data_IF_321736763939
#
_entry.id   IF_321736763939
#
_cell.length_a   1.000
_cell.length_b   1.000
_cell.length_c   1.000
_cell.angle_alpha   90.00
_cell.angle_beta   90.00
_cell.angle_gamma   90.00
#
_symmetry.space_group_name_H-M   'P 1'
#
loop_
_entity.id
_entity.type
_entity.pdbx_description
1 polymer ?
#
# COMPACT_ATOMS: atom_id res chain seq x y z
N UNK A 1 13.64 -16.42 9.43
CA UNK A 1 13.39 -15.48 8.27
C UNK A 1 12.58 -14.52 9.13
N UNK A 2 13.04 -13.06 8.22
CA UNK A 2 12.60 -11.68 8.81
C UNK A 2 11.62 -11.57 7.99
N UNK A 3 10.32 -10.73 8.52
CA UNK A 3 9.18 -9.90 8.28
C UNK A 3 9.51 -9.26 6.68
N UNK A 4 11.07 -8.67 6.51
CA UNK A 4 11.44 -8.08 5.32
C UNK A 4 11.91 -9.28 4.36
N UNK A 5 12.50 -10.15 4.45
CA UNK A 5 12.41 -11.24 3.70
C UNK A 5 11.46 -12.14 3.10
N UNK A 6 10.74 -12.42 3.85
CA UNK A 6 8.95 -12.64 3.14
C UNK A 6 8.48 -12.02 2.37
N UNK A 7 8.12 -10.18 2.63
CA UNK A 7 7.63 -9.25 1.32
C UNK A 7 8.85 -9.54 0.29
N UNK A 8 9.75 -9.01 0.75
CA UNK A 8 10.76 -9.57 -0.66
C UNK A 8 10.61 -10.61 -1.51
N UNK A 9 10.78 -12.16 -0.84
CA UNK A 9 10.33 -13.35 -1.15
C UNK A 9 8.54 -13.02 -1.94
N UNK A 10 7.99 -12.22 -1.35
CA UNK A 10 6.55 -12.38 -1.70
C UNK A 10 6.53 -11.52 -3.20
N UNK A 11 6.89 -10.40 -2.98
CA UNK A 11 7.22 -9.37 -4.46
C UNK A 11 7.97 -10.51 -5.69
N UNK A 12 9.32 -10.88 -5.24
CA UNK A 12 10.06 -11.44 -5.78
C UNK A 12 9.01 -12.78 -6.98
N UNK A 13 8.08 -13.69 -6.30
CA UNK A 13 7.43 -14.29 -6.76
C UNK A 13 5.70 -13.98 -7.65
N UNK A 14 5.72 -12.87 -6.90
CA UNK A 14 4.24 -12.25 -8.30
C UNK A 14 5.48 -11.62 -9.27
N UNK A 15 6.50 -10.91 -9.38
CA UNK A 15 7.10 -10.76 -10.53
C UNK A 15 7.28 -11.69 -11.48
N UNK A 16 8.09 -12.77 -10.82
CA UNK A 16 8.19 -14.26 -11.40
C UNK A 16 6.94 -14.69 -12.33
N UNK A 17 5.94 -14.69 -11.52
CA UNK A 17 4.44 -15.03 -12.09
C UNK A 17 4.19 -14.14 -13.31
N UNK A 18 4.37 -12.70 -13.10
CA UNK A 18 3.84 -11.79 -14.11
C UNK A 18 4.78 -12.43 -15.50
N UNK A 19 6.02 -12.49 -15.12
CA UNK A 19 7.01 -12.94 -16.50
C UNK A 19 6.67 -14.57 -16.42
N UNK A 20 6.86 -15.31 -16.37
CA UNK A 20 6.01 -16.69 -16.89
C UNK A 20 4.61 -16.40 -17.60
N UNK A 21 3.95 -16.23 -16.99
CA UNK A 21 2.61 -15.70 -17.90
C UNK A 21 3.08 -14.72 -19.39
N UNK A 22 4.29 -14.19 -19.17
CA UNK A 22 3.86 -12.97 -20.40
C UNK A 22 3.17 -11.96 -20.26
N UNK A 23 2.30 -11.72 -19.44
CA UNK A 23 1.38 -10.73 -19.18
C UNK A 23 1.29 -8.72 -19.55
N UNK A 24 2.82 -8.57 -20.16
CA UNK A 24 2.90 -7.31 -21.07
C UNK A 24 2.59 -7.73 -22.22
N UNK A 25 2.41 -8.51 -22.59
CA UNK A 25 2.64 -8.68 -24.26
C UNK A 25 0.54 -8.88 -24.77
N UNK A 26 0.13 -9.17 -23.78
CA UNK A 26 -1.68 -9.50 -23.48
C UNK A 26 -2.39 -8.67 -23.39
N UNK A 27 -3.26 -8.36 -23.87
CA UNK A 27 -4.54 -7.51 -23.56
C UNK A 27 -4.83 -7.39 -22.32
N UNK A 28 -5.46 -5.81 -22.12
CA UNK A 28 -6.12 -5.96 -20.53
C UNK A 28 -6.99 -6.62 -19.90
N UNK A 29 -7.76 -7.45 -20.73
CA UNK A 29 -8.77 -8.37 -20.22
C UNK A 29 -8.21 -9.94 -20.05
N UNK A 30 -7.24 -10.27 -21.28
CA UNK A 30 -6.61 -11.19 -21.02
C UNK A 30 -5.53 -11.63 -19.78
N UNK A 31 -4.97 -10.40 -19.65
CA UNK A 31 -4.45 -10.51 -18.17
C UNK A 31 -4.84 -10.38 -17.26
N UNK A 32 -6.17 -9.80 -17.21
CA UNK A 32 -6.73 -10.25 -15.93
C UNK A 32 -7.29 -11.59 -16.22
N UNK A 33 -7.67 -12.12 -16.79
CA UNK A 33 -8.49 -13.41 -16.80
C UNK A 33 -7.36 -14.64 -16.67
N UNK A 34 -5.99 -14.70 -17.17
CA UNK A 34 -5.11 -15.14 -17.30
C UNK A 34 -4.38 -15.07 -15.75
N UNK A 35 -4.46 -13.95 -15.28
CA UNK A 35 -3.82 -14.15 -14.08
C UNK A 35 -4.84 -14.37 -12.78
N UNK A 36 -5.64 -14.70 -12.56
CA UNK A 36 -6.85 -15.10 -11.90
C UNK A 36 -6.82 -16.65 -12.26
N UNK A 37 -6.86 -16.70 -13.06
CA UNK A 37 -7.13 -18.54 -13.57
C UNK A 37 -5.82 -18.96 -13.25
N UNK A 38 -4.59 -18.55 -13.31
CA UNK A 38 -3.47 -18.59 -12.58
C UNK A 38 -3.11 -19.36 -10.99
N UNK A 39 -4.42 -18.66 -10.37
CA UNK A 39 -4.13 -18.50 -8.96
C UNK A 39 -5.75 -19.05 -8.39
N UNK A 40 -6.53 -19.56 -9.45
CA UNK A 40 -7.23 -20.82 -8.89
C UNK A 40 -6.99 -21.64 -8.06
N UNK A 41 -6.13 -22.01 -9.20
CA UNK A 41 -5.22 -23.83 -8.48
C UNK A 41 -4.12 -23.54 -7.33
N UNK A 42 -4.40 -22.55 -6.59
CA UNK A 42 -3.47 -22.04 -5.58
C UNK A 42 -4.00 -21.91 -4.67
N UNK A 43 -3.69 -22.85 -3.27
CA UNK A 43 -4.43 -23.16 -2.20
C UNK A 43 -3.97 -21.82 -0.92
N UNK A 44 -2.89 -21.47 -0.90
CA UNK A 44 -2.37 -20.73 -0.26
C UNK A 44 -1.96 -19.01 -1.20
N UNK A 45 -2.39 -18.94 -2.24
CA UNK A 45 -2.26 -17.51 -2.27
C UNK A 45 -3.52 -17.27 -3.30
N UNK A 46 -3.80 -15.73 -3.06
CA UNK A 46 -5.32 -15.21 -3.63
C UNK A 46 -4.62 -13.73 -4.77
N UNK A 47 -5.42 -14.07 -5.60
CA UNK A 47 -5.03 -12.90 -6.66
C UNK A 47 -6.23 -11.63 -7.01
N UNK A 48 -5.80 -10.69 -6.86
CA UNK A 48 -6.71 -9.64 -7.35
C UNK A 48 -6.12 -8.65 -8.61
N UNK A 49 -7.28 -7.95 -9.10
CA UNK A 49 -6.60 -6.99 -10.12
C UNK A 49 -7.38 -5.64 -10.11
N UNK A 50 -6.42 -4.70 -10.04
CA UNK A 50 -6.83 -3.14 -9.49
C UNK A 50 -6.71 -2.37 -10.27
N UNK A 51 -7.84 -1.54 -10.92
CA UNK A 51 -7.54 -0.61 -11.59
C UNK A 51 -6.26 0.71 -11.19
N UNK A 52 -5.83 1.47 -12.48
CA UNK A 52 -4.91 2.61 -11.91
C UNK A 52 -5.55 3.22 -11.11
N UNK A 53 -6.37 3.96 -11.08
CA UNK A 53 -6.86 5.27 -9.96
C UNK A 53 -6.95 4.40 -8.77
N UNK A 54 -7.35 3.30 -8.41
CA UNK A 54 -7.53 2.40 -6.85
C UNK A 54 -5.83 2.20 -6.92
N UNK A 55 -5.21 1.89 -7.52
CA UNK A 55 -3.90 1.57 -7.42
C UNK A 55 -2.49 2.78 -6.50
N UNK A 56 -3.16 3.58 -7.64
CA UNK A 56 -2.23 5.02 -7.15
C UNK A 56 -2.88 5.14 -5.58
N UNK A 57 -4.24 5.63 -5.10
CA UNK A 57 -4.49 5.56 -3.93
C UNK A 57 -4.07 4.81 -2.95
N UNK A 58 -4.41 3.53 -3.36
CA UNK A 58 -3.61 1.88 -2.30
C UNK A 58 -2.42 2.50 -1.95
N UNK A 59 -1.18 2.76 -3.24
CA UNK A 59 0.11 3.10 -2.93
C UNK A 59 0.52 4.19 -2.12
N UNK A 60 -0.30 4.99 -2.14
CA UNK A 60 -0.46 6.63 -1.41
C UNK A 60 -0.56 6.22 -0.02
N UNK A 61 -1.50 5.41 0.00
CA UNK A 61 -1.82 5.57 1.38
C UNK A 61 -0.66 4.31 1.94
N UNK A 62 -0.06 3.21 1.96
CA UNK A 62 0.87 2.60 2.17
C UNK A 62 2.28 3.22 2.68
N UNK A 63 2.43 4.46 1.95
CA UNK A 63 3.69 5.13 2.24
C UNK A 63 2.93 6.21 3.54
N UNK A 64 1.93 6.18 4.13
CA UNK A 64 1.57 6.84 4.94
C UNK A 64 1.15 6.82 6.36
N UNK A 65 1.07 5.25 6.33
CA UNK A 65 0.55 4.63 7.53
C UNK A 65 0.35 3.35 7.73
N UNK A 66 1.22 2.96 9.19
CA UNK A 66 1.03 1.53 9.91
C UNK A 66 -0.65 1.50 9.77
N UNK A 67 -1.57 1.17 9.36
CA UNK A 67 -2.85 0.98 9.61
C UNK A 67 -2.70 0.35 10.60
N UNK A 68 -3.43 0.80 11.57
CA UNK A 68 -4.10 0.19 12.83
C UNK A 68 -5.40 0.08 13.30
N UNK A 69 -5.65 -0.98 13.89
CA UNK A 69 -6.86 -1.90 14.12
C UNK A 69 -7.73 -2.33 12.88
N UNK A 70 -8.24 -3.33 12.73
CA UNK A 70 -8.57 -3.64 11.92
C UNK A 70 -9.91 -5.07 12.68
N UNK A 71 -11.16 -5.13 12.50
CA UNK A 71 -11.50 -6.26 12.96
C UNK A 71 -11.67 -7.28 12.06
N UNK A 72 -11.43 -8.62 12.30
CA UNK A 72 -11.78 -9.73 11.63
C UNK A 72 -12.85 -9.84 11.78
N UNK A 73 -13.76 -11.12 10.64
CA UNK A 73 -15.30 -11.20 10.17
C UNK A 73 -15.18 -12.06 11.74
N UNK A 74 -14.68 -13.04 11.97
CA UNK A 74 -14.91 -14.34 12.55
C UNK A 74 -14.82 -13.69 13.87
N UNK A 75 -13.91 -12.29 14.66
CA UNK A 75 -13.77 -12.21 16.19
C UNK A 75 -14.19 -11.04 16.37
N UNK A 76 -15.30 -11.02 17.65
CA UNK A 76 -15.91 -9.74 18.44
C UNK A 76 -14.87 -9.05 18.77
N UNK A 77 -13.85 -9.22 18.38
CA UNK A 77 -12.78 -7.69 19.07
C UNK A 77 -11.42 -7.31 18.10
N UNK A 78 -11.86 -6.37 18.06
CA UNK A 78 -10.49 -4.88 17.21
C UNK A 78 -8.92 -6.21 17.38
N UNK A 79 -8.65 -6.28 16.46
CA UNK A 79 -7.21 -6.55 16.67
C UNK A 79 -6.27 -5.64 16.02
N UNK A 80 -4.94 -5.47 16.58
CA UNK A 80 -3.88 -4.54 15.90
C UNK A 80 -3.31 -4.96 15.46
N UNK A 81 -3.10 -5.08 14.01
CA UNK A 81 -2.53 -5.30 12.65
C UNK A 81 -1.66 -4.14 12.32
N UNK A 82 -0.06 -4.49 12.44
CA UNK A 82 0.69 -3.51 11.54
C UNK A 82 0.97 -4.07 9.78
N UNK A 83 0.66 -2.89 9.21
CA UNK A 83 0.96 -2.62 8.10
C UNK A 83 2.22 -2.08 7.31
N UNK A 84 3.07 -3.04 7.75
CA UNK A 84 4.34 -2.20 6.81
C UNK A 84 4.19 -2.41 5.64
N UNK A 85 4.81 -1.12 4.99
CA UNK A 85 4.81 -1.18 3.35
C UNK A 85 6.30 -0.96 3.22
N UNK A 86 6.71 -2.68 2.54
CA UNK A 86 8.28 -2.56 2.38
C UNK A 86 8.19 -3.19 1.39
N UNK A 87 8.93 -2.50 -0.36
CA UNK A 87 8.86 -3.29 -1.44
C UNK A 87 7.91 -3.64 -2.25
N UNK A 88 6.80 -2.74 -1.86
CA UNK A 88 5.29 -2.80 -2.94
C UNK A 88 4.81 -4.29 -2.25
N UNK A 89 5.04 -4.08 -1.00
CA UNK A 89 4.28 -5.02 -0.40
C UNK A 89 3.27 -4.63 1.26
N UNK A 90 2.24 -4.97 1.07
CA UNK A 90 1.58 -5.04 2.56
C UNK A 90 1.71 -6.15 3.46
N UNK A 91 1.72 -6.15 4.53
CA UNK A 91 1.42 -7.47 5.46
C UNK A 91 0.52 -7.59 6.84
N UNK A 92 -0.13 -8.31 6.70
CA UNK A 92 -0.95 -8.21 8.00
C UNK A 92 -0.35 -9.41 9.26
N UNK A 93 0.53 -8.38 10.08
CA UNK A 93 0.85 -9.45 11.36
C UNK A 93 0.12 -9.19 12.62
N UNK A 94 -0.39 -9.56 13.45
CA UNK A 94 -0.61 -9.10 14.63
C UNK A 94 0.29 -9.42 15.52
N UNK A 95 -0.17 -7.72 16.83
CA UNK A 95 1.01 -6.63 17.46
C UNK A 95 1.72 -7.39 17.94
N UNK A 96 0.92 -8.10 18.58
CA UNK A 96 1.75 -9.39 19.63
C UNK A 96 2.92 -10.20 19.05
N UNK A 97 2.68 -10.76 17.81
CA UNK A 97 3.55 -11.77 16.87
C UNK A 97 4.44 -10.45 16.72
N UNK A 98 4.62 -9.29 16.06
CA UNK A 98 5.41 -8.58 15.17
C UNK A 98 6.11 -7.84 16.86
N UNK A 99 5.71 -7.68 17.98
CA UNK A 99 6.58 -7.25 19.13
C UNK A 99 7.70 -8.44 19.26
N UNK A 100 7.11 -9.74 19.23
CA UNK A 100 7.44 -10.91 19.53
C UNK A 100 8.62 -11.16 18.07
N UNK A 101 8.75 -10.37 17.11
CA UNK A 101 9.63 -10.86 16.10
C UNK A 101 8.85 -11.77 14.95
N UNK A 102 7.59 -12.55 15.09
CA UNK A 102 7.05 -12.94 14.24
C UNK A 102 7.15 -12.61 13.13
N UNK A 103 6.52 -14.07 12.03
CA UNK A 103 6.35 -13.62 10.94
C UNK A 103 4.69 -13.03 10.31
N UNK A 104 4.02 -12.08 9.64
CA UNK A 104 3.46 -12.07 9.36
C UNK A 104 2.70 -13.47 8.42
N UNK A 105 0.98 -13.30 8.86
CA UNK A 105 0.32 -14.65 8.64
C UNK A 105 -0.29 -14.08 6.99
N UNK A 106 -0.19 -12.65 6.78
CA UNK A 106 -0.57 -12.12 5.26
C UNK A 106 0.69 -11.46 4.67
N UNK A 107 0.42 -11.59 3.34
CA UNK A 107 1.19 -10.76 2.47
C UNK A 107 0.61 -10.38 1.33
N UNK A 108 0.46 -8.92 1.32
CA UNK A 108 -0.01 -8.54 0.10
C UNK A 108 1.30 -8.18 -0.89
N UNK A 109 1.70 -8.76 -2.08
CA UNK A 109 2.56 -8.19 -3.19
C UNK A 109 1.68 -7.44 -4.09
N UNK A 110 2.22 -5.87 -4.66
CA UNK A 110 1.69 -5.21 -5.50
C UNK A 110 2.51 -5.40 -6.84
N UNK A 111 2.45 -5.38 -8.04
CA UNK A 111 3.12 -5.30 -9.38
C UNK A 111 2.11 -4.42 -9.70
N UNK A 112 2.97 -3.00 -9.99
CA UNK A 112 2.68 -1.76 -10.89
C UNK A 112 3.16 -1.81 -12.52
N UNK A 113 4.04 -2.65 -12.81
CA UNK A 113 4.25 -2.52 -14.37
C UNK A 113 3.22 -2.16 -15.49
N UNK A 114 2.08 -2.65 -15.72
CA UNK A 114 1.56 -2.82 -16.27
C UNK A 114 0.37 -1.40 -15.91
N UNK A 115 0.88 -0.94 -14.76
CA UNK A 115 0.24 0.35 -14.90
C UNK A 115 -0.30 1.49 -15.70
N UNK A 116 0.84 1.93 -16.34
CA UNK A 116 1.11 2.85 -17.43
C UNK A 116 0.59 2.34 -18.62
N UNK A 117 0.96 0.82 -19.53
CA UNK A 117 0.68 0.59 -20.53
C UNK A 117 -1.18 -0.20 -20.50
N UNK A 118 -1.41 -0.34 -19.64
CA UNK A 118 -2.82 -0.90 -19.48
C UNK A 118 -3.65 -0.70 -18.27
N UNK A 119 -3.41 0.33 -17.79
CA UNK A 119 -4.31 1.09 -16.50
C UNK A 119 -4.38 -0.60 -15.44
N UNK A 120 -3.56 -1.11 -14.96
CA UNK A 120 -3.70 -2.07 -14.41
C UNK A 120 -2.43 -2.42 -13.40
N UNK A 121 -2.94 -2.63 -11.99
CA UNK A 121 -2.08 -2.90 -10.51
C UNK A 121 -2.67 -4.53 -10.80
N UNK A 122 -1.55 -5.43 -10.41
CA UNK A 122 -1.38 -6.81 -10.01
C UNK A 122 -1.32 -7.22 -8.52
N UNK A 123 -2.19 -7.83 -7.86
CA UNK A 123 -2.22 -7.65 -6.43
C UNK A 123 -2.13 -9.59 -6.04
N UNK A 124 -1.31 -9.80 -5.36
CA UNK A 124 -1.07 -11.74 -5.00
C UNK A 124 -0.93 -11.38 -3.66
N UNK A 125 -1.49 -11.86 -3.02
CA UNK A 125 -1.62 -12.15 -1.10
C UNK A 125 -1.23 -13.63 -0.98
N UNK A 126 0.09 -14.00 -0.23
CA UNK A 126 0.39 -15.50 0.15
C UNK A 126 -0.34 -15.12 1.71
N UNK A 127 -0.93 -15.94 2.07
CA UNK A 127 -1.24 -16.15 3.82
C UNK A 127 -1.13 -17.43 4.21
N UNK A 128 -1.06 -17.52 5.43
CA UNK A 128 -0.63 -18.81 6.35
C UNK A 128 -2.11 -19.68 6.32
N UNK A 129 -1.71 -20.97 5.94
CA UNK A 129 -2.17 -22.17 5.42
C UNK A 129 -3.46 -22.37 7.10
N UNK A 130 -3.61 -21.95 8.32
CA UNK A 130 -4.18 -21.92 9.08
C UNK A 130 -5.40 -20.73 9.31
N UNK A 131 -5.13 -19.98 8.02
CA UNK A 131 -6.33 -18.50 8.44
C UNK A 131 -7.39 -19.48 7.53
N UNK A 132 -7.32 -20.11 6.39
CA UNK A 132 -8.51 -20.80 5.25
C UNK A 132 -8.68 -19.64 4.68
N UNK A 133 -8.71 -20.47 3.31
CA UNK A 133 -8.66 -18.91 1.74
C UNK A 133 -10.24 -18.49 2.30
N UNK A 134 -11.16 -18.88 2.66
CA UNK A 134 -12.57 -18.11 3.13
C UNK A 134 -12.05 -16.93 3.49
N UNK A 135 -11.77 -17.01 4.74
CA UNK A 135 -11.60 -15.61 5.89
C UNK A 135 -10.64 -14.94 5.08
N UNK A 136 -8.92 -15.64 4.41
CA UNK A 136 -8.19 -14.51 3.90
C UNK A 136 -8.69 -13.71 2.69
N UNK A 137 -9.86 -14.75 1.84
CA UNK A 137 -10.04 -13.68 0.59
C UNK A 137 -11.27 -12.67 1.33
N UNK A 138 -11.69 -12.85 2.42
CA UNK A 138 -12.50 -11.59 2.98
C UNK A 138 -11.45 -10.47 3.47
N UNK A 139 -10.85 -11.03 4.22
CA UNK A 139 -9.82 -10.10 4.47
C UNK A 139 -8.91 -9.42 3.91
N UNK A 140 -8.77 -9.72 2.35
CA UNK A 140 -8.16 -9.42 1.18
C UNK A 140 -9.08 -8.21 0.51
N UNK A 141 -10.02 -8.74 0.87
CA UNK A 141 -11.23 -7.37 0.33
C UNK A 141 -11.65 -6.32 1.08
N UNK A 142 -11.74 -6.71 2.11
CA UNK A 142 -11.48 -5.76 3.43
C UNK A 142 -10.39 -4.87 3.66
N UNK A 143 -9.38 -5.24 3.20
CA UNK A 143 -8.05 -4.95 3.18
C UNK A 143 -7.94 -3.76 1.86
N UNK A 144 -8.25 -4.26 0.73
CA UNK A 144 -8.20 -3.51 -0.82
C UNK A 144 -9.03 -2.54 -0.62
N UNK A 145 -10.63 -2.70 -0.24
CA UNK A 145 -11.56 -1.76 -0.04
C UNK A 145 -11.29 -0.25 0.71
N UNK A 146 -10.45 -0.87 2.50
CA UNK A 146 -9.26 0.49 2.60
C UNK A 146 -8.69 0.90 2.65
N UNK A 147 -7.95 0.61 1.66
CA UNK A 147 -6.66 0.92 0.90
C UNK A 147 -6.88 1.84 -0.34
N UNK A 148 -7.68 1.20 -0.72
CA UNK A 148 -8.41 1.98 -2.23
C UNK A 148 -9.84 3.05 -2.09
N UNK A 149 -10.24 3.24 -1.15
CA UNK A 149 -11.37 3.77 -0.18
C UNK A 149 -11.34 5.19 0.67
N UNK A 150 -9.60 5.09 0.61
CA UNK A 150 -9.41 5.76 1.71
C UNK A 150 -9.59 6.82 1.11
N UNK A 151 -10.40 8.33 2.26
CA UNK A 151 -10.92 9.27 2.32
C UNK A 151 -9.60 10.23 2.69
N UNK A 152 -9.12 10.69 2.00
CA UNK A 152 -7.75 11.54 2.77
C UNK A 152 -8.29 12.46 3.54
N UNK A 153 -9.59 12.88 3.27
CA UNK A 153 -10.66 14.15 4.30
C UNK A 153 -10.90 14.06 5.43
N UNK A 154 -10.89 12.65 5.67
CA UNK A 154 -11.64 12.41 7.03
C UNK A 154 -10.45 11.80 7.91
N UNK A 155 -9.02 11.69 8.05
CA UNK A 155 -8.32 11.56 9.06
C UNK A 155 -8.09 12.65 9.95
N UNK A 156 -8.95 12.30 10.68
CA UNK A 156 -8.63 13.11 12.28
C UNK A 156 -7.70 12.64 13.09
N UNK A 157 -6.53 13.29 13.26
CA UNK A 157 -6.00 13.20 14.28
C UNK A 157 -6.53 13.89 15.34
N UNK A 158 -6.37 12.46 16.50
CA UNK A 158 -7.11 12.04 17.31
C UNK A 158 -6.35 13.30 18.20
N UNK A 159 -5.79 14.25 18.15
CA UNK A 159 -4.89 15.47 19.20
C UNK A 159 -5.75 16.38 18.55
N UNK A 160 -7.13 16.46 18.31
CA UNK A 160 -7.83 17.63 18.45
C UNK A 160 -7.66 18.39 17.13
N UNK A 161 -6.74 18.44 16.55
CA UNK A 161 -6.71 19.20 15.24
C UNK A 161 -6.65 19.17 13.72
N UNK A 162 -8.06 19.49 14.17
CA UNK A 162 -9.07 19.26 12.24
C UNK A 162 -8.05 20.33 11.73
N UNK A 163 -7.87 19.67 10.39
CA UNK A 163 -7.32 20.63 10.00
C UNK A 163 -8.41 21.04 8.73
N UNK A 164 -8.88 22.21 8.99
CA UNK A 164 -10.49 22.94 8.15
C UNK A 164 -9.35 23.65 7.07
N UNK A 165 -9.30 23.40 5.79
CA UNK A 165 -9.27 23.68 4.49
C UNK A 165 -9.78 25.08 4.48
N UNK A 166 -8.65 25.88 4.46
CA UNK A 166 -9.33 27.16 4.80
C UNK A 166 -10.76 27.50 2.95
N UNK A 167 -11.83 27.67 3.30
CA UNK A 167 -12.76 28.11 2.01
C UNK A 167 -12.45 29.48 1.34
N UNK A 168 -12.35 29.42 0.19
CA UNK A 168 -11.24 30.88 -0.22
C UNK A 168 -12.73 31.95 -0.30
N UNK A 169 -12.56 32.65 0.75
CA UNK A 169 -13.45 34.12 1.47
C UNK A 169 -12.80 34.86 0.05
N UNK A 170 -14.43 35.32 -1.12
CA UNK A 170 -14.61 36.37 -1.84
C UNK A 170 -13.34 37.44 -1.84
N UNK A 171 -13.33 38.00 -2.76
CA UNK A 171 -12.18 39.15 -3.14
C UNK A 171 -12.45 40.43 -2.83
N UNK A 172 -12.35 41.07 -1.61
CA UNK A 172 -12.59 42.52 -0.80
C UNK A 172 -11.32 43.51 -2.05
N UNK A 173 -11.82 44.18 -2.91
CA UNK A 173 -11.75 45.19 -3.65
C UNK A 173 -10.72 46.35 -3.03
N UNK A 174 -9.51 46.39 -3.48
CA UNK A 174 -8.64 48.02 -2.87
C UNK A 174 -7.33 47.31 -2.61
N UNK A 175 -6.08 47.59 -3.14
CA UNK A 175 -5.03 48.47 -2.95
C UNK A 175 -4.01 48.49 -4.20
N UNK A 176 -3.94 49.68 -4.99
CA UNK A 176 -3.21 49.92 -6.28
C UNK A 176 -1.47 50.67 -5.31
N UNK A 177 -0.28 49.45 -5.10
CA UNK A 177 0.86 50.35 -5.51
C UNK A 177 1.83 49.43 -6.74
N UNK A 178 2.48 50.29 -7.56
CA UNK A 178 3.11 49.87 -8.14
C UNK A 178 4.56 49.74 -7.83
N UNK A 179 5.33 49.27 -8.58
CA UNK A 179 7.19 48.68 -8.34
C UNK A 179 7.36 47.99 -9.54
N UNK A 180 8.13 48.33 -9.89
CA UNK A 180 9.09 47.61 -11.63
C UNK A 180 9.67 46.90 -10.94
N UNK A 181 10.33 46.15 -12.71
CA UNK A 181 10.42 44.89 -12.99
C UNK A 181 11.99 44.21 -12.68
N UNK A 182 12.40 43.52 -12.23
CA UNK A 182 13.87 43.51 -11.79
C UNK A 182 13.91 41.91 -12.30
N UNK A 183 14.75 41.59 -13.49
CA UNK A 183 16.00 40.66 -13.73
C UNK A 183 14.81 39.00 -13.24
N UNK A 184 15.22 38.10 -14.27
CA UNK A 184 15.70 36.88 -14.45
C UNK A 184 16.50 36.84 -13.89
N UNK A 185 16.75 35.32 -13.26
CA UNK A 185 17.63 34.31 -12.31
C UNK A 185 17.32 32.55 -12.95
N UNK A 186 18.28 31.78 -13.41
CA UNK A 186 17.48 30.54 -13.98
C UNK A 186 17.61 29.97 -13.15
N UNK A 187 17.28 28.74 -13.72
CA UNK A 187 15.89 27.18 -13.11
C UNK A 187 17.45 26.42 -12.83
N UNK A 188 17.84 25.93 -11.57
CA UNK A 188 18.38 24.31 -10.90
C UNK A 188 17.97 23.27 -11.39
N UNK A 189 18.61 22.69 -12.47
CA UNK A 189 17.99 21.46 -13.06
C UNK A 189 17.57 19.94 -11.93
N UNK A 190 16.64 19.84 -12.51
CA UNK A 190 16.19 18.05 -11.74
C UNK A 190 17.42 17.37 -11.27
N UNK A 191 17.01 17.00 -10.57
CA UNK A 191 18.17 16.06 -9.35
C UNK A 191 16.56 14.71 -8.92
N UNK A 192 16.67 13.92 -10.16
CA UNK A 192 15.84 12.82 -10.07
C UNK A 192 16.64 11.65 -8.96
N UNK A 193 16.40 11.49 -7.62
CA UNK A 193 17.04 10.49 -6.83
C UNK A 193 15.60 10.51 -5.76
N UNK A 194 14.81 9.70 -5.96
CA UNK A 194 13.50 9.45 -4.98
C UNK A 194 14.09 8.32 -4.17
N UNK A 195 14.73 8.28 -3.76
CA UNK A 195 15.34 7.39 -2.60
C UNK A 195 15.48 7.49 -1.38
N UNK A 196 15.92 8.87 -0.62
CA UNK A 196 16.48 9.06 0.30
C UNK A 196 15.13 10.07 1.08
N UNK A 197 14.40 9.26 1.83
CA UNK A 197 13.52 9.60 3.04
C UNK A 197 12.53 8.76 3.19
N UNK A 198 12.99 7.73 3.87
CA UNK A 198 11.81 6.86 4.79
C UNK A 198 13.26 5.78 5.88
N UNK A 199 13.10 6.88 7.11
CA UNK A 199 13.14 6.21 8.04
C UNK A 199 11.68 5.70 8.69
N UNK A 200 12.04 4.46 8.36
CA UNK A 200 10.99 3.69 9.02
C UNK A 200 11.55 3.33 10.67
N UNK A 201 10.79 3.61 11.55
CA UNK A 201 10.94 2.64 13.06
C UNK A 201 10.80 1.52 12.93
N UNK A 202 12.02 0.62 12.68
CA UNK A 202 12.18 -1.01 13.36
C UNK A 202 11.43 -1.12 15.04
N UNK A 203 11.36 -2.82 14.76
CA UNK A 203 10.56 -2.50 16.03
C UNK A 203 12.20 -2.63 17.14
N UNK A 204 12.13 -2.48 18.16
CA UNK A 204 12.89 -1.88 19.56
C UNK A 204 13.65 -2.78 19.84
N UNK A 205 14.72 -2.93 19.00
CA UNK A 205 16.05 -3.49 19.37
C UNK A 205 17.01 -3.37 20.66
N UNK A 206 16.17 -3.97 21.98
CA UNK A 206 16.77 -4.00 23.07
C UNK A 206 15.54 -5.33 23.56
N UNK A 207 16.88 -6.28 24.71
CA UNK A 207 16.44 -7.27 25.48
C UNK A 207 16.41 -8.93 24.61
N UNK A 208 17.47 -9.40 25.20
CA UNK A 208 18.00 -10.55 25.48
C UNK A 208 18.10 -10.29 26.65
N UNK A 209 18.14 -11.57 27.99
CA UNK A 209 18.67 -11.56 29.00
C UNK A 209 19.68 -12.66 28.74
N UNK A 210 20.55 -12.83 29.12
CA UNK A 210 21.70 -14.10 29.39
C UNK A 210 20.97 -14.78 30.67
#
# INVERSE_FOLDING_TARGET
MSWRASATLAHDNLCKVVEHLKLARLKPNVVRDRFLAFHEGQPGAIARVVDRPRLQTMLSVGCLFPLSRMRMPDQPEDHFYYLPFYAKCFMLVQKETYVAGGLPFLVMAVNEDLRLSKSLGLVRVEFATALGRATAEQLVDALLARLTNFNFHKVQFTDGTSSSSPSPSSPSSSFRRSVAPTRRTPFPTRSSDPLRYYTFYGPPTSFLPS
#
